data_IF_177123054049
#
_entry.id   IF_177123054049
#
_cell.length_a   1.000
_cell.length_b   1.000
_cell.length_c   1.000
_cell.angle_alpha   90.00
_cell.angle_beta   90.00
_cell.angle_gamma   90.00
#
_symmetry.space_group_name_H-M   'P 1'
#
loop_
_entity.id
_entity.type
_entity.pdbx_description
1 polymer ?
#
# COMPACT_ATOMS: atom_id res chain seq x y z
N UNK A 1 -8.44 -6.27 -9.93
CA UNK A 1 -9.48 -7.53 -9.95
C UNK A 1 -9.65 -8.61 -11.39
N UNK A 2 -9.86 -7.49 -12.19
CA UNK A 2 -10.02 -8.46 -13.51
C UNK A 2 -9.06 -9.77 -13.79
N UNK A 3 -7.43 -9.46 -13.64
CA UNK A 3 -6.18 -10.58 -13.50
C UNK A 3 -6.47 -11.63 -12.69
N UNK A 4 -7.31 -11.19 -11.74
CA UNK A 4 -7.30 -12.42 -11.12
C UNK A 4 -8.54 -13.45 -10.88
N UNK A 5 -9.21 -13.08 -12.08
CA UNK A 5 -10.54 -13.59 -12.82
C UNK A 5 -9.96 -14.56 -14.14
N UNK A 6 -11.03 -15.75 -14.00
CA UNK A 6 -10.37 -16.27 -15.60
C UNK A 6 -11.25 -15.80 -16.46
N UNK A 7 -10.51 -15.25 -18.06
CA UNK A 7 -10.91 -14.17 -19.00
C UNK A 7 -12.09 -13.97 -19.69
N UNK A 8 -13.30 -15.40 -19.06
CA UNK A 8 -14.55 -15.35 -19.61
C UNK A 8 -15.16 -14.90 -18.20
N UNK A 9 -14.99 -14.93 -17.07
CA UNK A 9 -15.34 -14.89 -15.88
C UNK A 9 -16.02 -12.91 -15.89
N UNK A 10 -17.16 -12.92 -15.39
CA UNK A 10 -18.34 -12.00 -15.16
C UNK A 10 -18.15 -11.19 -13.39
N UNK A 11 -17.30 -10.27 -13.18
CA UNK A 11 -17.43 -9.66 -11.86
C UNK A 11 -18.71 -8.73 -11.78
N UNK A 12 -19.63 -9.07 -11.25
CA UNK A 12 -20.87 -8.04 -10.76
C UNK A 12 -20.79 -6.72 -10.25
N UNK A 13 -21.06 -6.17 -10.19
CA UNK A 13 -20.62 -4.47 -10.38
C UNK A 13 -21.08 -4.03 -8.83
N UNK A 14 -21.96 -4.83 -8.13
CA UNK A 14 -21.75 -4.51 -6.56
C UNK A 14 -20.31 -5.28 -5.57
N UNK A 15 -20.30 -6.67 -6.10
CA UNK A 15 -18.81 -7.19 -6.12
C UNK A 15 -17.59 -5.88 -6.30
N UNK A 16 -17.70 -5.42 -7.43
CA UNK A 16 -16.52 -4.54 -7.42
C UNK A 16 -16.45 -3.35 -6.76
N UNK A 17 -17.42 -2.62 -6.07
CA UNK A 17 -18.04 -1.54 -5.14
C UNK A 17 -17.50 -2.00 -3.61
N UNK A 18 -18.07 -3.09 -3.46
CA UNK A 18 -18.16 -4.32 -2.26
C UNK A 18 -16.36 -4.32 -2.16
N UNK A 19 -15.55 -4.39 -2.84
CA UNK A 19 -13.52 -4.08 -2.72
C UNK A 19 -13.27 -2.96 -3.01
N UNK A 20 -14.36 -2.22 -3.55
CA UNK A 20 -13.52 -0.65 -3.55
C UNK A 20 -13.41 -0.41 -2.66
N UNK A 21 -14.80 -0.69 -1.32
CA UNK A 21 -14.99 0.16 -0.22
C UNK A 21 -13.97 -0.89 0.49
N UNK A 22 -13.59 -2.34 0.91
CA UNK A 22 -12.58 -3.05 1.17
C UNK A 22 -11.28 -2.36 1.22
N UNK A 23 -11.23 -2.24 -0.26
CA UNK A 23 -9.66 -1.85 -0.39
C UNK A 23 -9.37 -0.25 -0.02
N UNK A 24 -10.05 0.35 0.10
CA UNK A 24 -10.09 1.66 1.03
C UNK A 24 -10.14 1.80 2.41
N UNK A 25 -10.22 0.70 2.98
CA UNK A 25 -10.89 0.66 4.93
C UNK A 25 -8.97 -0.47 4.93
N UNK A 26 -8.64 -0.99 4.09
CA UNK A 26 -7.35 -2.10 4.09
C UNK A 26 -6.47 -0.67 4.32
N UNK A 27 -6.23 0.45 3.69
CA UNK A 27 -5.46 1.12 3.54
C UNK A 27 -5.37 2.13 4.52
N UNK A 28 -6.45 2.53 5.13
CA UNK A 28 -6.69 3.14 6.63
C UNK A 28 -6.16 2.33 7.26
N UNK A 29 -6.59 1.21 7.68
CA UNK A 29 -5.54 0.16 8.63
C UNK A 29 -4.35 -0.36 8.84
N UNK A 30 -3.81 -0.40 7.61
CA UNK A 30 -2.33 -0.50 7.49
C UNK A 30 -2.07 0.58 7.86
N UNK A 31 -2.40 1.77 7.20
CA UNK A 31 -1.39 3.14 7.45
C UNK A 31 -2.04 3.71 8.99
N UNK A 32 -3.10 2.99 9.92
CA UNK A 32 -2.79 3.61 10.93
C UNK A 32 -2.21 2.76 11.94
N UNK A 33 -1.91 1.23 11.53
CA UNK A 33 -1.11 0.34 12.48
C UNK A 33 0.41 1.13 12.54
N UNK A 34 0.91 1.33 11.22
CA UNK A 34 1.88 2.06 10.45
C UNK A 34 2.16 3.67 11.15
N UNK A 35 1.49 4.67 11.60
CA UNK A 35 1.40 5.69 12.28
C UNK A 35 1.25 5.35 13.85
N UNK A 36 1.09 4.33 14.67
CA UNK A 36 0.79 4.00 15.57
C UNK A 36 2.33 3.46 16.16
N UNK A 37 3.36 3.43 15.55
CA UNK A 37 4.50 2.53 15.75
C UNK A 37 5.12 3.76 15.25
N UNK A 38 5.29 4.40 14.20
CA UNK A 38 6.03 5.68 13.62
C UNK A 38 5.81 6.62 15.09
N UNK A 39 4.78 6.86 15.44
CA UNK A 39 4.46 8.02 16.84
C UNK A 39 4.93 7.21 18.10
N UNK A 40 5.08 6.01 18.06
CA UNK A 40 5.58 5.17 19.80
C UNK A 40 7.40 5.46 19.39
N UNK A 41 7.85 5.57 18.19
CA UNK A 41 9.09 5.58 17.86
C UNK A 41 9.65 7.69 17.92
N UNK A 42 8.23 8.26 18.06
CA UNK A 42 8.79 9.45 18.07
C UNK A 42 8.70 10.27 16.95
N UNK A 43 8.41 9.62 16.03
CA UNK A 43 8.52 10.09 14.35
C UNK A 43 7.30 10.78 14.12
N UNK A 44 7.63 11.51 13.35
CA UNK A 44 6.22 12.43 12.59
C UNK A 44 5.94 11.98 11.14
N UNK A 45 7.30 11.25 10.48
CA UNK A 45 7.24 10.76 8.85
C UNK A 45 7.09 9.27 8.81
N UNK A 46 5.61 8.58 8.65
CA UNK A 46 5.96 7.04 8.58
C UNK A 46 6.77 6.77 6.89
N UNK A 47 7.52 5.66 7.35
CA UNK A 47 8.50 5.20 6.24
C UNK A 47 7.97 4.27 5.76
N UNK A 48 8.71 3.69 4.72
CA UNK A 48 8.64 2.41 3.99
C UNK A 48 8.44 1.04 4.76
N UNK A 49 9.56 1.37 5.85
CA UNK A 49 9.93 0.07 6.66
C UNK A 49 8.60 -0.01 7.66
N UNK A 50 7.88 1.24 8.01
CA UNK A 50 7.12 1.28 9.09
C UNK A 50 5.65 0.58 8.19
N UNK A 51 5.39 0.33 6.98
CA UNK A 51 4.36 0.34 6.37
C UNK A 51 4.75 -1.75 6.17
N UNK A 52 6.21 -1.88 6.29
CA UNK A 52 6.65 -3.60 6.12
C UNK A 52 6.17 -3.99 7.37
N UNK A 53 6.48 -3.34 8.00
CA UNK A 53 6.44 -3.80 10.05
C UNK A 53 4.37 -4.37 9.77
N UNK A 54 4.09 -2.72 9.51
CA UNK A 54 2.84 -3.42 10.16
C UNK A 54 2.03 -4.27 9.08
N UNK A 55 2.42 -4.57 8.16
CA UNK A 55 1.81 -5.49 7.40
C UNK A 55 1.84 -7.01 7.92
N UNK A 56 3.69 -7.23 8.17
CA UNK A 56 4.01 -8.47 8.90
C UNK A 56 3.37 -8.33 10.54
N UNK A 57 2.57 -7.44 11.58
CA UNK A 57 1.74 -7.43 12.75
C UNK A 57 0.94 -7.59 12.18
N UNK A 58 0.03 -7.38 10.78
CA UNK A 58 -1.34 -7.50 10.59
C UNK A 58 -1.97 -9.09 10.42
N UNK A 59 -0.41 -9.61 10.11
CA UNK A 59 -0.63 -11.01 9.40
C UNK A 59 -0.85 -11.44 7.67
N UNK A 60 0.26 -10.09 7.53
CA UNK A 60 0.42 -10.32 5.84
C UNK A 60 1.78 -10.68 5.52
N UNK A 61 2.52 -11.48 6.15
CA UNK A 61 3.56 -11.88 5.99
C UNK A 61 4.13 -12.66 5.14
N UNK A 62 3.32 -13.30 4.20
CA UNK A 62 3.74 -13.38 2.83
C UNK A 62 3.85 -12.46 2.00
N UNK A 63 3.61 -11.06 2.29
CA UNK A 63 4.09 -9.53 1.19
C UNK A 63 5.26 -9.23 1.79
N UNK A 64 5.93 -9.19 2.68
CA UNK A 64 6.78 -8.68 3.55
C UNK A 64 8.22 -8.71 2.50
N UNK A 65 8.68 -10.02 2.18
CA UNK A 65 9.86 -10.13 1.54
C UNK A 65 10.05 -9.55 0.08
N UNK A 66 7.97 -9.32 -0.36
CA UNK A 66 8.25 -8.73 -1.78
C UNK A 66 8.62 -7.06 -1.37
N UNK A 67 7.64 -6.98 -0.71
CA UNK A 67 7.42 -5.49 -0.31
C UNK A 67 8.83 -4.49 0.03
N UNK A 68 9.78 -5.55 1.06
CA UNK A 68 12.00 -5.61 1.26
C UNK A 68 12.30 -5.11 -0.17
N UNK A 69 11.72 -5.87 -0.93
CA UNK A 69 12.73 -6.15 -2.37
C UNK A 69 12.20 -5.17 -3.39
N UNK A 70 11.26 -4.25 -3.54
CA UNK A 70 10.23 -3.58 -3.82
C UNK A 70 10.76 -2.20 -3.76
N UNK A 71 10.95 -1.58 -1.91
CA UNK A 71 11.70 -0.88 -1.84
C UNK A 71 12.84 -0.79 -1.56
N UNK A 72 13.70 -1.73 -1.91
CA UNK A 72 15.39 -1.61 -2.28
C UNK A 72 15.16 -0.58 -3.49
N UNK A 73 14.78 -1.55 -4.49
CA UNK A 73 14.34 -0.85 -6.14
C UNK A 73 14.22 0.34 -6.35
N UNK A 74 13.21 0.38 -5.40
CA UNK A 74 12.42 1.75 -5.21
C UNK A 74 13.35 3.32 -4.90
N UNK A 75 14.53 2.77 -3.70
CA UNK A 75 15.82 3.52 -3.82
C UNK A 75 16.71 3.33 -4.55
N UNK A 76 17.04 2.82 -5.77
CA UNK A 76 17.79 2.51 -6.47
C UNK A 76 17.31 3.58 -7.84
N UNK A 77 16.24 3.55 -7.96
CA UNK A 77 15.72 4.40 -8.74
C UNK A 77 14.97 5.20 -8.85
N UNK A 78 14.53 6.32 -7.81
CA UNK A 78 14.73 7.22 -7.15
C UNK A 78 16.01 8.08 -6.88
N UNK A 79 17.09 7.37 -7.37
CA UNK A 79 18.53 8.18 -7.51
C UNK A 79 18.49 8.83 -8.74
N UNK A 80 17.77 8.37 -10.00
CA UNK A 80 17.74 8.62 -11.16
C UNK A 80 16.48 9.71 -11.56
N UNK A 81 16.61 10.67 -12.02
CA UNK A 81 15.40 11.77 -12.34
C UNK A 81 14.22 11.24 -12.37
N UNK A 82 13.63 11.41 -11.91
CA UNK A 82 12.16 10.16 -12.51
C UNK A 82 11.38 10.68 -13.68
N UNK A 83 11.21 9.78 -14.67
CA UNK A 83 10.92 10.22 -15.78
C UNK A 83 9.59 9.39 -16.23
N UNK A 84 8.71 8.62 -14.92
CA UNK A 84 7.63 8.42 -14.77
C UNK A 84 7.01 7.48 -13.78
N UNK A 85 5.92 9.01 -13.12
CA UNK A 85 5.05 8.21 -11.79
C UNK A 85 3.83 9.09 -12.08
N UNK A 86 3.10 7.91 -12.27
CA UNK A 86 1.64 8.41 -12.52
C UNK A 86 1.07 8.36 -11.32
N UNK A 87 -0.22 9.75 -11.71
CA UNK A 87 -0.81 10.66 -11.06
C UNK A 87 -1.41 9.98 -9.48
N UNK A 88 -1.55 8.74 -9.63
CA UNK A 88 -2.38 8.11 -8.47
C UNK A 88 -1.76 7.78 -7.29
N UNK A 89 -0.01 8.21 -7.40
CA UNK A 89 0.73 8.17 -5.83
C UNK A 89 0.38 9.24 -4.83
N UNK A 90 0.12 10.21 -5.51
CA UNK A 90 0.06 12.16 -4.85
C UNK A 90 -1.50 11.72 -4.18
N UNK A 91 -2.34 11.21 -4.91
CA UNK A 91 -3.69 11.19 -4.05
C UNK A 91 -3.89 10.63 -2.63
N UNK A 92 -2.92 9.68 -2.71
CA UNK A 92 -3.27 9.16 -0.98
C UNK A 92 -2.55 10.48 0.16
N UNK A 93 -1.66 11.43 -0.65
CA UNK A 93 -0.95 12.39 0.36
C UNK A 93 -2.16 13.27 0.80
N UNK A 94 -3.43 13.14 0.42
CA UNK A 94 -4.17 14.45 0.47
C UNK A 94 -5.37 13.70 0.69
N UNK A 95 -5.40 12.39 1.24
CA UNK A 95 -6.60 12.18 2.06
C UNK A 95 -6.43 11.29 3.29
N UNK A 96 -5.05 11.62 3.55
CA UNK A 96 -4.59 11.00 4.99
C UNK A 96 -3.71 11.73 5.88
N UNK A 97 -3.57 13.02 5.09
CA UNK A 97 -3.51 14.19 6.21
C UNK A 97 -4.46 15.13 6.41
#
# INVERSE_FOLDING_TARGET
MRRAVPDNGKIAKDAKESVQECVSEFISFVTSEASDKCMKEKRKTISGEDLIWSLGTLGFEEYVEALKHYLKLYREVSIKPPSVFSQSCLLLHSKVC
#
